data_IF_067612298521
#
_entry.id   IF_067612298521
#
_cell.length_a   1.000
_cell.length_b   1.000
_cell.length_c   1.000
_cell.angle_alpha   90.00
_cell.angle_beta   90.00
_cell.angle_gamma   90.00
#
_symmetry.space_group_name_H-M   'P 1'
#
loop_
_entity.id
_entity.type
_entity.pdbx_description
1 polymer ?
#
# COMPACT_ATOMS: atom_id res chain seq x y z
N UNK A 1 -11.11 -6.29 31.48
CA UNK A 1 -10.02 -6.02 30.75
C UNK A 1 -10.00 -5.38 29.50
N UNK A 2 -9.51 -4.29 28.99
CA UNK A 2 -10.14 -3.31 27.76
C UNK A 2 -9.73 -4.18 26.53
N UNK A 3 -10.31 -4.94 25.96
CA UNK A 3 -10.10 -5.18 24.51
C UNK A 3 -9.53 -4.98 23.62
N UNK A 4 -8.69 -4.09 23.89
CA UNK A 4 -7.29 -3.60 22.56
C UNK A 4 -7.43 -4.42 21.77
N UNK A 5 -7.26 -4.08 21.07
CA UNK A 5 -6.78 -4.53 19.20
C UNK A 5 -5.38 -5.04 19.38
N UNK A 6 -5.32 -6.50 18.87
CA UNK A 6 -3.52 -6.77 19.13
C UNK A 6 -3.15 -6.71 18.10
N UNK A 7 -1.73 -6.47 17.68
CA UNK A 7 -1.09 -5.90 16.15
C UNK A 7 -0.69 -7.46 16.03
N UNK A 8 -0.42 -8.36 14.98
CA UNK A 8 0.23 -8.97 14.87
C UNK A 8 1.52 -8.88 13.48
N UNK A 9 2.54 -9.16 13.71
CA UNK A 9 3.40 -8.06 13.25
C UNK A 9 4.08 -9.62 12.22
N UNK A 10 4.81 -9.54 11.30
CA UNK A 10 5.21 -10.28 10.49
C UNK A 10 6.70 -9.87 10.77
N UNK A 11 7.89 -11.40 10.80
CA UNK A 11 9.03 -11.17 10.74
C UNK A 11 9.64 -9.81 9.69
N UNK A 12 9.47 -10.38 8.35
CA UNK A 12 10.24 -9.50 7.26
C UNK A 12 9.41 -7.98 6.99
N UNK A 13 8.43 -7.40 8.08
CA UNK A 13 7.82 -6.54 8.17
C UNK A 13 7.67 -5.68 9.59
N UNK A 14 8.62 -6.58 10.58
CA UNK A 14 8.37 -6.48 12.23
C UNK A 14 8.46 -4.71 12.04
N UNK A 15 9.50 -3.81 11.74
CA UNK A 15 9.91 -2.97 12.25
C UNK A 15 9.38 -1.91 12.18
N UNK A 16 8.31 -1.30 10.87
CA UNK A 16 7.57 -0.94 10.59
C UNK A 16 5.74 -1.24 11.28
N UNK A 17 5.75 -2.40 11.51
CA UNK A 17 4.54 -2.48 11.69
C UNK A 17 4.10 -2.55 14.00
N UNK A 18 5.86 -2.61 14.36
CA UNK A 18 5.91 -2.38 15.74
C UNK A 18 6.03 -0.61 15.81
N UNK A 19 6.40 0.33 14.96
CA UNK A 19 5.90 1.26 14.89
C UNK A 19 4.79 1.86 15.47
N UNK A 20 3.82 1.34 14.21
CA UNK A 20 2.47 1.55 14.36
C UNK A 20 1.64 1.18 14.85
N UNK A 21 1.83 -0.01 15.83
CA UNK A 21 1.42 -0.47 17.14
C UNK A 21 1.61 0.33 17.92
N UNK A 22 3.13 1.14 18.26
CA UNK A 22 3.27 1.79 19.32
C UNK A 22 2.71 3.21 19.18
N UNK A 23 2.61 4.11 18.07
CA UNK A 23 1.90 5.28 17.93
C UNK A 23 0.44 4.93 17.93
N UNK A 24 -0.34 3.70 17.52
CA UNK A 24 -1.65 3.49 18.22
C UNK A 24 -1.77 3.13 19.50
N UNK A 25 -0.46 3.15 20.35
CA UNK A 25 -0.99 2.31 21.54
C UNK A 25 -1.84 1.24 21.75
N UNK A 26 -0.84 -0.02 20.75
CA UNK A 26 -1.62 -1.26 20.75
C UNK A 26 -0.17 -2.11 21.08
N UNK A 27 -1.43 -3.25 22.00
CA UNK A 27 -0.28 -4.54 21.58
C UNK A 27 0.69 -5.18 20.71
N UNK A 28 1.42 -5.43 20.67
CA UNK A 28 1.92 -6.38 19.79
C UNK A 28 2.66 -7.57 19.77
N UNK A 29 2.55 -8.46 18.65
CA UNK A 29 2.44 -9.96 19.10
C UNK A 29 3.41 -10.46 17.35
N UNK A 30 4.35 -11.16 17.42
CA UNK A 30 5.08 -11.85 16.32
C UNK A 30 3.91 -13.02 15.97
N UNK A 31 4.08 -12.97 14.35
CA UNK A 31 3.79 -14.48 13.53
C UNK A 31 5.08 -15.10 13.52
N UNK A 32 5.08 -16.39 13.70
CA UNK A 32 5.81 -17.10 13.43
C UNK A 32 5.75 -17.87 11.94
N UNK A 33 6.99 -17.68 11.40
CA UNK A 33 6.72 -18.31 9.94
C UNK A 33 7.65 -18.89 9.74
N UNK A 34 7.40 -20.11 9.18
CA UNK A 34 9.05 -21.07 8.81
C UNK A 34 8.55 -21.44 7.36
N UNK A 35 9.54 -21.73 6.52
CA UNK A 35 9.08 -22.12 5.17
C UNK A 35 9.89 -24.19 5.10
N UNK A 36 9.13 -24.56 4.58
CA UNK A 36 9.24 -26.05 4.69
C UNK A 36 10.55 -25.63 2.95
N UNK A 37 11.25 -27.01 2.98
CA UNK A 37 12.35 -27.10 1.73
C UNK A 37 11.38 -27.04 0.42
N UNK A 38 9.93 -27.43 0.08
CA UNK A 38 9.66 -27.06 -0.97
C UNK A 38 9.03 -25.54 -0.85
N UNK A 39 9.15 -24.89 0.13
CA UNK A 39 8.53 -23.49 -0.61
C UNK A 39 7.11 -23.25 0.09
N UNK A 40 6.51 -24.35 1.03
CA UNK A 40 5.37 -23.80 1.31
C UNK A 40 5.48 -23.54 3.10
N UNK A 41 4.41 -22.50 3.25
CA UNK A 41 4.52 -21.65 4.48
C UNK A 41 3.98 -22.44 5.49
N UNK A 42 4.55 -22.34 6.39
CA UNK A 42 3.75 -22.31 8.21
C UNK A 42 3.84 -21.36 8.93
N UNK A 43 2.53 -20.94 8.81
CA UNK A 43 2.11 -19.85 9.89
C UNK A 43 1.80 -20.38 11.51
N UNK A 44 1.85 -19.52 12.54
CA UNK A 44 1.57 -19.76 13.88
C UNK A 44 1.63 -18.33 14.13
N UNK A 45 0.46 -18.51 14.77
CA UNK A 45 -0.40 -17.12 15.78
C UNK A 45 0.45 -17.50 17.57
N UNK A 46 0.04 -16.54 18.31
CA UNK A 46 0.19 -16.69 19.73
C UNK A 46 -1.69 -17.52 19.83
N UNK A 47 -1.10 -18.51 20.95
CA UNK A 47 -2.60 -18.93 21.17
C UNK A 47 -3.64 -18.69 21.82
N UNK A 48 -3.61 -17.29 22.26
CA UNK A 48 -4.91 -16.51 22.66
C UNK A 48 -4.67 -15.42 21.79
N UNK A 49 -5.78 -14.66 21.03
CA UNK A 49 -6.12 -13.47 20.38
C UNK A 49 -7.29 -12.84 21.19
N UNK A 50 -7.05 -11.40 21.19
CA UNK A 50 -8.53 -11.11 21.58
C UNK A 50 -9.54 -10.98 20.22
N UNK A 51 -10.69 -10.36 20.28
CA UNK A 51 -11.63 -10.24 19.65
C UNK A 51 -10.97 -9.29 18.00
N UNK A 52 -10.16 -8.45 18.64
CA UNK A 52 -9.65 -7.56 17.31
C UNK A 52 -8.06 -7.50 17.50
N UNK A 53 -7.90 -8.04 15.84
CA UNK A 53 -6.75 -8.12 15.60
C UNK A 53 -6.28 -7.07 13.86
N UNK A 54 -5.20 -7.56 14.23
CA UNK A 54 -5.10 -5.96 13.16
C UNK A 54 -3.59 -7.01 12.70
N UNK A 55 -3.02 -7.35 11.48
CA UNK A 55 -1.89 -7.75 10.41
C UNK A 55 -1.62 -6.14 9.99
N UNK A 56 -0.68 -6.07 10.08
CA UNK A 56 0.54 -4.65 9.52
C UNK A 56 1.46 -5.26 8.21
N UNK A 57 1.35 -5.28 6.94
CA UNK A 57 1.79 -5.77 6.17
C UNK A 57 2.10 -4.94 5.05
N UNK A 58 3.02 -4.63 4.22
CA UNK A 58 3.23 -4.34 2.88
C UNK A 58 3.11 -5.32 1.89
N UNK A 59 2.28 -5.17 0.99
CA UNK A 59 2.19 -6.65 -0.18
C UNK A 59 3.13 -6.11 -0.96
N UNK A 60 4.03 -5.44 -1.18
CA UNK A 60 5.41 -5.18 -1.81
C UNK A 60 5.96 -6.66 -2.45
N UNK A 61 6.22 -7.17 -3.82
CA UNK A 61 6.22 -8.76 -3.74
C UNK A 61 5.30 -9.79 -3.23
N UNK A 62 4.24 -9.61 -3.68
CA UNK A 62 2.74 -9.62 -3.30
C UNK A 62 2.77 -11.51 -2.69
N UNK A 63 3.47 -12.33 -3.76
CA UNK A 63 3.19 -14.09 -4.11
C UNK A 63 2.81 -14.24 -2.76
N UNK A 64 3.59 -14.75 -2.08
CA UNK A 64 4.42 -15.59 -0.86
C UNK A 64 3.29 -14.91 0.28
N UNK A 65 3.62 -13.95 0.56
CA UNK A 65 2.67 -12.61 1.18
C UNK A 65 1.59 -12.70 1.73
N UNK A 66 0.67 -13.15 0.33
CA UNK A 66 -0.75 -13.45 0.62
C UNK A 66 -1.01 -14.62 0.66
N UNK A 67 -0.09 -15.69 0.31
CA UNK A 67 -0.67 -17.05 0.52
C UNK A 67 -0.57 -16.98 2.86
N UNK A 68 1.07 -16.65 2.90
CA UNK A 68 1.07 -16.32 4.27
C UNK A 68 -0.17 -15.29 5.39
N UNK A 69 -0.16 -14.27 4.58
CA UNK A 69 -1.48 -13.45 4.99
C UNK A 69 -2.67 -14.22 5.14
N UNK A 70 -3.26 -14.95 4.08
CA UNK A 70 -3.94 -15.52 4.11
C UNK A 70 -4.95 -16.86 5.20
N UNK A 71 -3.83 -17.65 5.18
CA UNK A 71 -3.53 -18.49 6.09
C UNK A 71 -3.47 -17.78 7.92
N UNK A 72 -2.70 -16.88 8.14
CA UNK A 72 -2.92 -16.09 9.12
C UNK A 72 -4.19 -15.52 9.64
N UNK A 73 -4.81 -14.72 8.75
CA UNK A 73 -5.95 -15.05 8.58
C UNK A 73 -7.21 -15.46 8.81
N UNK A 74 -7.18 -16.76 8.24
CA UNK A 74 -8.05 -17.78 8.38
C UNK A 74 -7.85 -18.27 9.82
N UNK A 75 -6.33 -18.41 10.49
CA UNK A 75 -6.34 -19.22 11.53
C UNK A 75 -6.66 -18.18 12.96
N UNK A 76 -6.16 -16.94 12.56
CA UNK A 76 -7.12 -15.42 13.72
C UNK A 76 -8.36 -15.98 13.87
N UNK A 77 -9.60 -15.82 12.53
CA UNK A 77 -10.57 -16.49 13.05
C UNK A 77 -10.81 -17.81 13.48
N UNK A 78 -10.46 -19.12 13.41
CA UNK A 78 -10.34 -20.19 14.36
C UNK A 78 -10.30 -20.26 15.45
N UNK A 79 -8.86 -19.18 16.17
CA UNK A 79 -8.64 -18.91 17.19
C UNK A 79 -9.74 -17.85 18.62
N UNK A 80 -11.08 -17.28 17.41
CA UNK A 80 -11.71 -16.41 18.46
C UNK A 80 -11.85 -15.08 17.66
N UNK A 81 -10.62 -14.34 16.95
CA UNK A 81 -10.90 -13.19 16.16
C UNK A 81 -12.08 -12.66 15.76
N UNK A 82 -12.90 -11.70 16.02
CA UNK A 82 -14.02 -11.32 15.69
C UNK A 82 -14.27 -10.28 14.19
N UNK A 83 -12.83 -9.12 14.23
CA UNK A 83 -12.56 -8.42 14.21
C UNK A 83 -11.40 -8.51 13.12
N UNK A 84 -11.02 -8.62 11.75
CA UNK A 84 -9.99 -8.78 11.61
C UNK A 84 -9.43 -7.41 10.60
N UNK A 85 -8.43 -6.85 11.00
CA UNK A 85 -7.77 -5.26 9.75
C UNK A 85 -6.74 -5.46 9.36
N UNK A 86 -6.51 -5.57 8.01
CA UNK A 86 -5.27 -5.53 7.35
C UNK A 86 -5.03 -4.06 7.32
N UNK A 87 -4.00 -3.75 7.74
CA UNK A 87 -3.03 -2.82 7.45
C UNK A 87 -2.07 -2.95 5.98
N UNK A 88 -2.14 -2.27 5.10
CA UNK A 88 -1.40 -2.90 3.83
C UNK A 88 -0.85 -1.71 3.12
N UNK A 89 0.26 -0.66 4.12
CA UNK A 89 0.47 0.60 3.44
C UNK A 89 0.77 0.55 1.97
N UNK A 90 1.52 -0.29 1.49
CA UNK A 90 1.49 -0.84 -0.14
C UNK A 90 0.56 -2.39 -0.35
N UNK A 91 -0.83 -1.77 -1.15
CA UNK A 91 -1.67 -2.86 -1.28
C UNK A 91 -1.40 -3.32 -2.84
N UNK A 92 -0.89 -4.44 -3.06
CA UNK A 92 -0.79 -5.12 -4.59
C UNK A 92 -2.02 -5.49 -5.45
N UNK A 93 -1.67 -5.66 -6.50
CA UNK A 93 -2.62 -6.20 -7.62
C UNK A 93 -3.44 -4.98 -7.89
N UNK A 94 -3.45 -3.62 -7.70
CA UNK A 94 -4.24 -2.90 -8.10
C UNK A 94 -4.21 -2.06 -9.14
N UNK A 95 -2.78 -2.44 -10.14
CA UNK A 95 -2.30 -2.04 -11.59
C UNK A 95 -3.22 -2.85 -12.60
N UNK A 96 -4.10 -4.23 -12.24
CA UNK A 96 -4.61 -4.89 -13.26
C UNK A 96 -6.23 -4.65 -13.37
N UNK A 97 -6.68 -3.32 -13.53
CA UNK A 97 -7.71 -3.21 -12.75
C UNK A 97 -8.94 -3.62 -14.03
N UNK A 98 -8.51 -3.66 -15.35
CA UNK A 98 -9.05 -3.95 -16.23
C UNK A 98 -8.28 -5.06 -17.55
N UNK A 99 -8.90 -6.22 -17.79
CA UNK A 99 -8.22 -6.97 -19.30
C UNK A 99 -8.36 -6.10 -20.36
N UNK A 100 -6.50 -5.72 -21.07
CA UNK A 100 -6.64 -4.99 -21.86
C UNK A 100 -7.03 -6.09 -23.45
N UNK A 101 -6.30 -7.40 -23.04
CA UNK A 101 -6.78 -7.81 -24.17
C UNK A 101 -7.54 -8.95 -23.54
N UNK A 102 -8.44 -9.91 -24.50
CA UNK A 102 -8.76 -11.25 -23.99
C UNK A 102 -8.66 -11.96 -23.53
N UNK A 103 -8.86 -12.65 -22.48
CA UNK A 103 -7.79 -13.93 -22.12
C UNK A 103 -7.45 -13.47 -20.21
N UNK A 104 -7.07 -12.25 -20.44
CA UNK A 104 -6.63 -11.45 -19.26
C UNK A 104 -7.48 -11.44 -17.99
N UNK A 105 -6.64 -11.77 -16.92
CA UNK A 105 -7.44 -11.98 -15.82
C UNK A 105 -7.56 -9.99 -15.58
N UNK A 106 -8.40 -10.03 -14.28
CA UNK A 106 -8.28 -9.21 -13.57
C UNK A 106 -7.98 -9.06 -12.39
N UNK A 107 -6.87 -8.83 -12.18
CA UNK A 107 -5.98 -9.06 -10.69
C UNK A 107 -6.57 -8.42 -9.91
N UNK A 108 -6.82 -6.85 -9.73
CA UNK A 108 -7.73 -6.23 -8.89
C UNK A 108 -9.26 -7.12 -8.25
N UNK A 109 -9.78 -7.33 -8.87
CA UNK A 109 -11.10 -7.89 -8.57
C UNK A 109 -10.61 -9.66 -8.07
N UNK A 110 -10.40 -9.79 -8.68
CA UNK A 110 -9.59 -11.39 -8.16
C UNK A 110 -9.19 -11.47 -6.31
N UNK A 111 -7.90 -10.67 -6.38
CA UNK A 111 -7.31 -10.11 -5.11
C UNK A 111 -7.88 -9.46 -4.00
N UNK A 112 -8.74 -8.87 -4.76
CA UNK A 112 -9.78 -7.69 -3.85
C UNK A 112 -10.54 -8.93 -3.29
N UNK A 113 -11.47 -9.37 -4.07
CA UNK A 113 -12.59 -10.55 -3.14
C UNK A 113 -12.14 -11.69 -2.40
N UNK A 114 -10.40 -11.60 -2.43
CA UNK A 114 -9.98 -12.97 -1.84
C UNK A 114 -9.61 -12.29 -0.67
N UNK A 115 -8.97 -11.18 -0.61
CA UNK A 115 -8.52 -9.82 0.53
C UNK A 115 -9.91 -10.28 1.30
N UNK A 116 -11.18 -9.54 0.76
CA UNK A 116 -12.27 -9.28 1.33
C UNK A 116 -12.99 -10.40 2.25
N UNK A 117 -12.83 -11.73 1.69
CA UNK A 117 -13.31 -12.92 2.24
C UNK A 117 -12.45 -13.20 3.53
N UNK A 118 -11.77 -13.00 3.90
CA UNK A 118 -10.72 -12.96 4.67
C UNK A 118 -10.58 -11.99 6.00
N UNK A 119 -10.96 -10.68 5.44
CA UNK A 119 -10.41 -9.14 6.49
C UNK A 119 -11.74 -8.84 6.48
N UNK A 120 -12.30 -7.98 7.60
CA UNK A 120 -13.45 -7.25 7.98
C UNK A 120 -13.56 -5.52 7.32
N UNK A 121 -12.03 -5.40 7.61
CA UNK A 121 -11.27 -4.24 7.52
C UNK A 121 -10.07 -3.64 6.89
N UNK A 122 -10.43 -3.08 5.53
CA UNK A 122 -8.40 -3.08 5.11
C UNK A 122 -8.11 -1.34 5.20
N UNK A 123 -6.69 -0.88 5.39
CA UNK A 123 -6.82 0.11 5.36
C UNK A 123 -5.10 0.29 4.77
N UNK A 124 -4.96 1.16 3.69
CA UNK A 124 -3.81 1.40 2.69
C UNK A 124 -3.77 3.08 2.11
N UNK A 125 -2.54 3.27 1.85
CA UNK A 125 -2.02 4.45 1.32
C UNK A 125 -2.01 4.51 -0.21
N UNK A 126 -2.15 5.55 -0.73
CA UNK A 126 -2.38 5.64 -2.03
C UNK A 126 -2.22 4.95 -3.36
N UNK A 127 -3.61 3.75 -2.98
CA UNK A 127 -3.24 2.70 -3.60
C UNK A 127 -3.82 3.50 -5.24
N UNK A 128 -3.35 2.53 -6.12
CA UNK A 128 -3.64 2.48 -7.47
C UNK A 128 -4.86 2.36 -8.41
N UNK A 129 -5.75 3.26 -7.88
CA UNK A 129 -7.34 3.57 -7.88
C UNK A 129 -7.66 4.17 -9.51
N UNK A 130 -7.38 3.83 -10.29
CA UNK A 130 -7.24 4.41 -11.85
C UNK A 130 -8.95 4.50 -12.19
N UNK A 131 -9.01 2.86 -12.53
CA UNK A 131 -10.66 2.96 -13.09
C UNK A 131 -12.01 2.60 -11.84
N UNK A 132 -11.49 2.80 -10.62
CA UNK A 132 -12.77 2.96 -9.75
C UNK A 132 -12.71 3.94 -9.11
N UNK A 133 -13.81 4.55 -8.44
CA UNK A 133 -14.18 5.48 -7.67
C UNK A 133 -13.28 5.50 -6.23
N UNK A 134 -13.33 4.43 -5.52
CA UNK A 134 -12.52 4.24 -3.87
C UNK A 134 -12.61 3.20 -4.03
N UNK A 135 -11.35 2.53 -2.46
CA UNK A 135 -11.03 1.29 -2.21
C UNK A 135 -12.27 0.14 -2.20
N UNK A 136 -13.20 0.32 -1.71
CA UNK A 136 -14.39 -0.61 -1.68
C UNK A 136 -14.83 -1.30 -2.81
N UNK A 137 -14.59 -0.79 -4.42
CA UNK A 137 -15.05 -1.13 -5.20
C UNK A 137 -13.40 -2.02 -5.78
N UNK A 138 -12.74 -2.07 -4.90
CA UNK A 138 -11.49 -2.99 -5.51
C UNK A 138 -11.59 -3.68 -4.44
N UNK A 139 -11.68 -3.50 -3.10
CA UNK A 139 -11.50 -4.76 -2.56
C UNK A 139 -12.98 -4.35 -1.37
N UNK A 140 -13.71 -5.29 -2.01
CA UNK A 140 -14.90 -4.86 -0.92
C UNK A 140 -15.45 -5.61 0.65
N UNK A 141 -14.47 -4.56 1.33
CA UNK A 141 -15.15 -5.03 3.06
C UNK A 141 -15.61 -4.02 3.16
N UNK A 142 -16.03 -4.24 4.56
CA UNK A 142 -16.67 -3.15 5.48
C UNK A 142 -15.94 -1.81 5.77
N UNK A 143 -15.01 -1.81 6.25
CA UNK A 143 -13.94 -0.81 6.67
C UNK A 143 -12.86 -0.48 5.49
N UNK A 144 -13.45 -0.45 4.49
CA UNK A 144 -12.14 0.45 3.51
C UNK A 144 -11.60 1.68 3.39
N UNK A 145 -10.45 2.01 3.90
CA UNK A 145 -9.74 3.51 3.91
C UNK A 145 -8.59 3.14 3.14
N UNK A 146 -8.58 4.05 2.06
CA UNK A 146 -7.55 4.98 1.75
C UNK A 146 -7.11 5.94 2.18
N UNK A 147 -5.42 6.21 3.13
CA UNK A 147 -4.83 7.15 3.10
C UNK A 147 -4.06 7.87 2.05
N UNK A 148 -3.39 9.19 2.52
CA UNK A 148 -2.63 9.74 1.35
C UNK A 148 -1.69 10.15 2.30
N UNK A 149 -0.46 10.08 2.02
CA UNK A 149 0.81 10.10 2.20
C UNK A 149 1.13 11.85 1.75
N UNK A 150 0.37 12.47 1.01
CA UNK A 150 0.41 13.98 0.03
C UNK A 150 1.08 14.90 1.32
N UNK A 151 0.33 15.24 2.44
CA UNK A 151 0.81 15.92 3.65
C UNK A 151 2.03 15.99 4.24
N UNK A 152 2.15 14.65 4.57
CA UNK A 152 3.39 13.89 5.03
C UNK A 152 4.09 14.25 4.46
N UNK A 153 4.19 13.86 2.75
CA UNK A 153 5.37 14.22 1.69
C UNK A 153 5.51 15.77 1.85
N UNK A 154 4.91 16.78 1.95
CA UNK A 154 4.78 17.82 1.81
C UNK A 154 5.51 18.78 2.70
N UNK A 155 5.05 18.19 3.96
CA UNK A 155 5.81 18.85 5.19
C UNK A 155 6.82 18.15 5.10
N UNK A 156 7.64 17.32 4.91
CA UNK A 156 8.66 16.71 4.59
C UNK A 156 9.47 17.75 3.46
N UNK A 157 9.18 18.18 2.65
CA UNK A 157 9.36 18.77 1.37
C UNK A 157 10.41 19.68 2.18
N UNK A 158 9.10 20.58 2.82
CA UNK A 158 9.15 22.31 3.20
C UNK A 158 10.25 22.50 4.30
N UNK A 159 10.51 21.19 5.27
CA UNK A 159 11.81 20.97 6.40
C UNK A 159 13.22 21.10 5.36
N UNK A 160 12.98 20.08 4.56
CA UNK A 160 14.42 19.62 3.86
C UNK A 160 14.78 20.70 2.71
N UNK A 161 14.40 21.07 1.87
CA UNK A 161 14.04 21.48 0.58
C UNK A 161 13.95 23.49 0.68
N UNK A 162 14.72 24.04 -0.17
CA UNK A 162 13.99 25.48 -0.17
C UNK A 162 13.86 25.60 -1.61
N UNK A 163 12.26 25.87 -1.61
CA UNK A 163 10.85 26.00 -3.12
C UNK A 163 11.88 25.00 -4.24
N UNK A 164 11.52 23.43 -3.40
CA UNK A 164 12.01 22.76 -5.15
C UNK A 164 10.82 22.38 -5.71
N UNK A 165 11.54 22.21 -7.31
CA UNK A 165 10.26 22.06 -8.19
C UNK A 165 10.32 20.63 -8.47
N UNK A 166 8.98 20.17 -8.19
CA UNK A 166 8.37 18.93 -8.24
C UNK A 166 8.37 18.77 -9.78
N UNK A 167 8.92 17.30 -9.98
CA UNK A 167 8.63 16.57 -11.68
C UNK A 167 7.49 15.36 -11.94
N UNK A 168 6.74 15.12 -11.99
CA UNK A 168 6.07 13.77 -12.05
C UNK A 168 6.37 12.84 -13.44
N UNK A 169 6.96 11.47 -13.54
CA UNK A 169 7.50 11.14 -14.39
C UNK A 169 6.50 10.50 -15.53
N UNK A 170 5.72 10.97 -15.59
CA UNK A 170 4.42 10.59 -16.62
C UNK A 170 3.52 11.70 -16.59
N UNK A 171 2.50 11.96 -17.53
CA UNK A 171 0.98 12.64 -17.21
C UNK A 171 0.18 11.89 -16.00
N UNK A 172 0.25 10.55 -15.98
CA UNK A 172 -0.34 10.18 -15.28
C UNK A 172 -0.22 10.86 -13.62
N UNK A 173 0.88 11.09 -13.31
CA UNK A 173 1.53 11.43 -12.01
C UNK A 173 0.95 12.94 -11.71
N UNK A 174 0.18 13.69 -12.28
CA UNK A 174 -0.19 14.55 -12.46
C UNK A 174 -0.87 14.91 -11.13
N UNK A 175 -1.88 13.61 -10.65
CA UNK A 175 -2.81 14.23 -9.59
C UNK A 175 -2.13 14.21 -8.27
N UNK A 176 -0.70 13.20 -7.90
CA UNK A 176 0.42 13.50 -6.93
C UNK A 176 1.22 14.22 -7.10
N UNK A 177 1.84 15.00 -8.23
CA UNK A 177 2.66 16.10 -8.16
C UNK A 177 1.77 17.37 -7.81
N UNK A 178 0.34 17.35 -8.10
CA UNK A 178 -0.42 18.61 -8.06
C UNK A 178 -0.73 18.72 -6.42
N UNK A 179 -0.99 17.28 -6.36
CA UNK A 179 -1.99 17.46 -4.60
C UNK A 179 -0.45 18.03 -3.95
N UNK A 180 0.70 17.60 -3.95
CA UNK A 180 2.25 17.98 -2.69
C UNK A 180 2.02 19.40 -3.03
N UNK A 181 2.24 19.67 -4.48
CA UNK A 181 2.88 21.45 -4.61
C UNK A 181 1.53 22.01 -4.26
N UNK A 182 0.07 21.95 -4.35
CA UNK A 182 -0.52 22.56 -3.56
C UNK A 182 -0.58 22.93 -2.02
N UNK A 183 -0.23 22.21 -1.89
CA UNK A 183 0.23 22.52 -0.07
C UNK A 183 1.06 23.48 0.23
N UNK A 184 1.64 24.08 -0.43
CA UNK A 184 2.88 25.05 -0.02
C UNK A 184 3.17 25.50 -1.28
N UNK A 185 2.22 25.75 -2.21
CA UNK A 185 2.37 26.83 -3.45
C UNK A 185 3.86 26.55 -4.63
N UNK A 186 4.36 24.99 -4.35
CA UNK A 186 5.66 24.84 -4.91
C UNK A 186 5.27 25.02 -6.22
N UNK A 187 6.32 25.56 -7.47
CA UNK A 187 6.31 24.48 -8.42
C UNK A 187 6.03 23.05 -9.08
N UNK A 188 5.88 22.64 -10.04
CA UNK A 188 5.28 21.84 -10.14
C UNK A 188 5.34 21.76 -11.97
N UNK A 189 5.85 20.62 -12.66
CA UNK A 189 5.26 19.89 -14.08
C UNK A 189 5.68 18.39 -14.11
N UNK A 190 4.70 18.01 -15.16
CA UNK A 190 5.42 16.82 -15.37
C UNK A 190 5.89 16.14 -16.61
N UNK A 191 6.72 15.00 -16.63
CA UNK A 191 7.05 15.03 -18.12
C UNK A 191 6.14 14.14 -18.98
N UNK A 192 6.50 14.28 -20.32
CA UNK A 192 5.56 13.49 -21.70
C UNK A 192 6.27 12.45 -21.27
N UNK A 193 5.89 10.95 -21.38
CA UNK A 193 6.57 9.78 -21.97
C UNK A 193 5.63 8.97 -22.95
N UNK A 194 6.80 8.63 -23.24
CA UNK A 194 6.69 8.05 -24.89
C UNK A 194 7.29 6.05 -24.73
N UNK A 195 6.48 5.26 -24.45
CA UNK A 195 6.65 4.01 -24.78
C UNK A 195 6.79 3.32 -26.16
N UNK A 196 7.77 3.03 -26.68
CA UNK A 196 8.64 3.14 -27.86
C UNK A 196 9.01 0.96 -27.83
N UNK A 197 8.24 0.60 -26.55
CA UNK A 197 8.51 -0.73 -26.46
C UNK A 197 8.76 -1.48 -24.64
N UNK A 198 8.71 -2.27 -24.59
CA UNK A 198 9.11 -2.53 -22.79
C UNK A 198 10.07 -2.27 -21.83
N UNK A 199 10.58 -2.01 -22.36
CA UNK A 199 11.93 -1.54 -21.90
C UNK A 199 12.48 -0.29 -22.58
N UNK A 200 12.10 0.19 -23.79
CA UNK A 200 12.33 1.52 -24.93
C UNK A 200 11.59 2.47 -24.23
N UNK A 201 11.83 3.77 -23.33
CA UNK A 201 11.22 4.66 -23.11
C UNK A 201 11.48 6.06 -23.66
N UNK A 202 11.03 7.12 -24.13
CA UNK A 202 11.65 8.51 -24.30
C UNK A 202 10.21 9.44 -23.30
N UNK A 203 11.67 10.24 -22.67
CA UNK A 203 11.11 11.15 -21.39
C UNK A 203 11.07 12.38 -21.62
N UNK A 204 10.30 13.06 -22.02
CA UNK A 204 10.59 15.01 -22.50
C UNK A 204 9.70 15.71 -21.33
N UNK A 205 10.67 16.57 -20.72
CA UNK A 205 10.56 17.56 -19.64
C UNK A 205 9.74 18.48 -20.55
N UNK A 206 8.63 19.43 -20.19
CA UNK A 206 8.34 20.91 -20.57
C UNK A 206 9.39 21.98 -20.97
N UNK A 207 9.49 22.35 -21.62
CA UNK A 207 10.87 24.04 -21.82
C UNK A 207 10.82 24.95 -20.56
N UNK A 208 12.02 24.81 -20.15
CA UNK A 208 11.96 25.42 -19.14
C UNK A 208 13.54 25.57 -18.56
N UNK A 209 13.87 26.37 -17.56
CA UNK A 209 15.51 26.38 -17.15
C UNK A 209 15.26 25.53 -15.73
N UNK A 210 15.53 24.60 -15.66
CA UNK A 210 15.91 23.84 -14.39
C UNK A 210 17.56 24.28 -13.83
N UNK A 211 18.23 25.32 -14.79
CA UNK A 211 19.66 25.05 -13.47
C UNK A 211 19.51 25.86 -12.14
N UNK A 212 20.40 24.89 -11.12
CA UNK A 212 20.53 25.07 -10.04
C UNK A 212 19.48 25.15 -9.18
N UNK A 213 17.96 24.30 -9.75
CA UNK A 213 16.46 23.99 -9.01
C UNK A 213 17.03 22.68 -8.46
N UNK A 214 16.53 22.62 -7.25
CA UNK A 214 16.42 21.35 -6.61
C UNK A 214 15.12 20.77 -7.13
N UNK A 215 15.43 19.49 -7.69
CA UNK A 215 14.53 18.61 -8.69
C UNK A 215 14.16 17.40 -7.80
N UNK A 216 12.76 17.63 -7.61
CA UNK A 216 11.90 16.34 -6.51
C UNK A 216 11.31 15.40 -7.74
N UNK A 217 11.36 14.27 -7.99
CA UNK A 217 10.74 13.19 -8.91
C UNK A 217 9.53 12.60 -7.64
N UNK A 218 8.10 12.64 -8.22
CA UNK A 218 7.18 12.61 -7.30
C UNK A 218 6.41 11.50 -8.16
N UNK A 219 6.26 10.07 -8.02
CA UNK A 219 5.44 9.22 -8.51
C UNK A 219 4.13 8.65 -7.57
N UNK A 220 3.33 7.31 -7.99
CA UNK A 220 2.87 6.34 -6.72
C UNK A 220 3.54 5.53 -6.10
N UNK A 221 4.22 4.47 -6.98
CA UNK A 221 4.99 3.60 -6.73
C UNK A 221 6.86 3.73 -7.26
#
# INVERSE_FOLDING_TARGET
>A
MKNDPLVLCFPEYRQPAERMATAAGFPREMVDTHHFPDGESRIRLPEQLPEQVIFCRSLNQPNEKLIELILAAATARRLGAKRITLVAPYLCYMRQDKAFHPGEAISQRIIGELLASRFDSLITVDPHLHRVHNLQQAVPVEGAIALSATAVMADWLKEQLDNPLLIGPDEESVQWVAAIAKRDHLDYCVARKERLGDRNVRITLPAGDYTGRQIVLVDDV
#
